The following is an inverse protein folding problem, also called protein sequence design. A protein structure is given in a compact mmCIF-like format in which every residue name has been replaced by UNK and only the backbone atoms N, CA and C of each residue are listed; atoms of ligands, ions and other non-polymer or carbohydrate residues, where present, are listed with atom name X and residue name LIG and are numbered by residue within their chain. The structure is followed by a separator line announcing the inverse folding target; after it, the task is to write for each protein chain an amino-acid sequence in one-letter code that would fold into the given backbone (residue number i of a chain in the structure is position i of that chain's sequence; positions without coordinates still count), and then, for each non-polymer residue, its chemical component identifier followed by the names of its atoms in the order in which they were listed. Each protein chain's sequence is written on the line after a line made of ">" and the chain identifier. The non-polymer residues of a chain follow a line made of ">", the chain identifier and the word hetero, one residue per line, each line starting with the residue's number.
data_IF_610640361379
#
_entry.id   IF_610640361379
#
_cell.length_a   1.000
_cell.length_b   1.000
_cell.length_c   1.000
_cell.angle_alpha   90.00
_cell.angle_beta   90.00
_cell.angle_gamma   90.00
#
_symmetry.space_group_name_H-M   'P 1'
#
loop_
_entity.id
_entity.type
_entity.pdbx_description
1 polymer ?
#
# COMPACT_ATOMS: atom_id res chain seq x y z
N UNK A 1 -10.93 -48.33 -10.07
CA UNK A 1 -10.08 -47.26 -10.24
C UNK A 1 -9.56 -47.20 -9.36
N UNK A 2 -8.15 -47.84 -8.82
CA UNK A 2 -7.19 -47.79 -7.91
C UNK A 2 -7.31 -45.89 -7.62
N UNK A 3 -7.72 -45.21 -6.73
CA UNK A 3 -7.25 -43.89 -5.86
C UNK A 3 -5.66 -44.17 -6.03
N UNK A 4 -5.03 -43.48 -7.03
CA UNK A 4 -3.53 -43.24 -7.43
C UNK A 4 -3.32 -42.13 -5.62
N UNK A 5 -2.98 -42.80 -4.33
CA UNK A 5 -2.86 -41.77 -3.36
C UNK A 5 -1.19 -41.13 -3.06
N UNK A 6 -0.92 -41.50 -4.61
CA UNK A 6 0.79 -41.45 -4.49
C UNK A 6 1.49 -40.46 -5.74
N UNK A 7 0.51 -39.55 -5.99
CA UNK A 7 1.22 -39.03 -6.99
C UNK A 7 1.59 -37.15 -6.69
N UNK A 8 2.46 -37.40 -6.74
CA UNK A 8 3.77 -36.16 -6.78
C UNK A 8 4.28 -35.50 -7.73
N UNK A 9 3.57 -34.20 -7.65
CA UNK A 9 4.16 -33.61 -8.58
C UNK A 9 6.30 -32.71 -7.76
N UNK A 10 6.54 -32.81 -9.25
CA UNK A 10 8.24 -32.33 -8.50
C UNK A 10 8.37 -31.19 -9.82
N UNK A 11 9.10 -29.79 -9.46
CA UNK A 11 9.85 -29.69 -10.43
C UNK A 11 11.60 -29.59 -10.07
N UNK A 12 12.36 -29.58 -11.51
CA UNK A 12 13.76 -29.91 -11.04
C UNK A 12 14.95 -28.97 -12.01
N UNK A 13 14.22 -27.97 -12.51
CA UNK A 13 14.88 -27.00 -13.48
C UNK A 13 14.87 -25.87 -12.32
N UNK A 14 16.23 -24.81 -13.01
CA UNK A 14 16.32 -23.54 -12.39
C UNK A 14 15.43 -22.52 -12.32
N UNK A 15 14.82 -21.89 -11.54
CA UNK A 15 13.71 -20.84 -11.10
C UNK A 15 14.03 -19.72 -12.17
N UNK A 16 12.97 -19.35 -13.09
CA UNK A 16 13.07 -18.35 -13.83
C UNK A 16 13.13 -16.52 -13.18
N UNK A 17 14.49 -16.97 -12.73
CA UNK A 17 14.21 -15.28 -11.75
C UNK A 17 14.88 -13.94 -12.61
N UNK A 18 15.25 -14.32 -13.62
CA UNK A 18 15.50 -13.16 -15.21
C UNK A 18 14.10 -12.66 -15.44
N UNK A 19 13.50 -13.65 -15.82
CA UNK A 19 11.97 -13.30 -16.43
C UNK A 19 11.20 -13.01 -15.50
N UNK A 20 11.04 -13.21 -14.58
CA UNK A 20 10.42 -12.78 -12.82
C UNK A 20 10.57 -10.91 -13.00
N UNK A 21 12.53 -10.52 -12.55
CA UNK A 21 12.42 -9.55 -12.23
C UNK A 21 12.66 -8.76 -13.46
N UNK A 22 12.70 -9.19 -15.17
CA UNK A 22 12.46 -8.03 -15.76
C UNK A 22 10.71 -7.74 -15.66
N UNK A 23 10.10 -8.16 -15.27
CA UNK A 23 8.57 -8.43 -15.26
C UNK A 23 8.08 -7.10 -13.75
N UNK A 24 8.94 -7.55 -13.25
CA UNK A 24 9.09 -6.37 -11.84
C UNK A 24 9.60 -5.14 -12.31
N UNK A 25 10.84 -5.37 -13.00
CA UNK A 25 11.22 -3.81 -13.49
C UNK A 25 10.42 -3.08 -14.45
N UNK A 26 9.60 -3.58 -15.31
CA UNK A 26 8.95 -3.19 -16.30
C UNK A 26 8.02 -2.46 -15.36
N UNK A 27 7.07 -3.47 -14.56
CA UNK A 27 6.01 -2.79 -13.22
C UNK A 27 6.55 -1.66 -12.70
N UNK A 28 7.74 -1.87 -12.04
CA UNK A 28 8.64 -0.56 -11.54
C UNK A 28 8.28 0.76 -12.31
N UNK A 29 8.82 0.85 -13.56
CA UNK A 29 9.15 1.95 -14.69
C UNK A 29 7.58 2.59 -14.59
N UNK A 30 6.34 1.58 -14.77
CA UNK A 30 5.20 2.44 -14.92
C UNK A 30 4.56 2.97 -13.65
N UNK A 31 5.24 2.61 -12.48
CA UNK A 31 5.21 3.29 -11.34
C UNK A 31 5.66 4.83 -11.29
N UNK A 32 6.93 4.55 -11.76
CA UNK A 32 7.80 6.10 -11.69
C UNK A 32 6.98 6.89 -12.50
N UNK A 33 6.79 6.40 -14.37
CA UNK A 33 6.24 7.12 -14.84
C UNK A 33 4.78 8.09 -14.48
N UNK A 34 4.06 7.22 -13.67
CA UNK A 34 3.09 7.43 -13.09
C UNK A 34 3.16 8.98 -12.06
N UNK A 35 4.50 8.88 -11.37
CA UNK A 35 4.31 9.79 -10.45
C UNK A 35 5.14 10.79 -11.23
N UNK A 36 5.96 10.77 -12.67
CA UNK A 36 6.39 11.89 -13.42
C UNK A 36 5.00 12.50 -14.01
N UNK A 37 4.00 11.57 -14.48
CA UNK A 37 3.33 12.36 -14.70
C UNK A 37 2.01 13.00 -14.17
N UNK A 38 2.28 12.64 -13.08
CA UNK A 38 1.11 13.53 -11.67
C UNK A 38 2.07 14.98 -11.45
N UNK A 39 3.51 14.65 -11.23
CA UNK A 39 4.13 16.09 -11.15
C UNK A 39 4.18 17.02 -12.56
N UNK A 40 4.17 16.47 -13.31
CA UNK A 40 4.06 17.93 -14.93
C UNK A 40 2.52 17.61 -14.92
N UNK A 41 1.11 17.60 -14.09
CA UNK A 41 0.11 17.47 -14.37
C UNK A 41 0.02 18.67 -13.36
N UNK A 42 0.74 18.33 -12.37
CA UNK A 42 0.48 19.42 -10.91
C UNK A 42 1.51 20.69 -11.26
N UNK A 43 2.01 20.61 -11.71
CA UNK A 43 3.04 21.88 -12.16
C UNK A 43 2.78 22.22 -13.46
N UNK A 44 1.78 21.74 -14.36
CA UNK A 44 0.76 22.73 -15.56
C UNK A 44 -0.76 22.65 -14.98
N UNK A 45 -1.31 22.66 -14.61
CA UNK A 45 -2.39 22.92 -13.72
C UNK A 45 -2.27 24.49 -12.53
N UNK A 46 -1.05 24.52 -12.28
CA UNK A 46 -0.30 25.48 -11.36
C UNK A 46 -0.58 26.68 -12.27
N UNK A 47 0.41 26.54 -13.65
CA UNK A 47 0.59 27.51 -14.87
C UNK A 47 -1.19 27.12 -15.33
N UNK A 48 -1.50 26.84 -15.82
CA UNK A 48 -2.74 27.34 -16.23
C UNK A 48 -3.96 28.32 -15.59
N UNK A 49 -4.20 27.77 -14.12
CA UNK A 49 -4.73 28.24 -13.24
C UNK A 49 -4.18 30.07 -13.09
N UNK A 50 -2.47 29.97 -12.86
CA UNK A 50 -2.25 31.22 -12.82
C UNK A 50 -2.46 32.34 -14.45
N UNK A 51 -2.31 31.74 -15.38
CA UNK A 51 -3.29 32.79 -16.56
C UNK A 51 -4.80 33.04 -16.62
N UNK A 52 -5.02 31.96 -15.86
CA UNK A 52 -6.82 32.23 -15.71
C UNK A 52 -7.11 33.32 -14.98
N UNK A 53 -6.28 33.42 -13.65
CA UNK A 53 -6.15 34.38 -12.90
C UNK A 53 -5.39 35.72 -13.40
N UNK A 54 -4.66 36.31 -14.37
CA UNK A 54 -4.28 37.04 -14.92
C UNK A 54 -5.21 37.57 -15.81
N UNK A 55 -6.08 36.33 -16.78
CA UNK A 55 -7.19 36.84 -17.64
C UNK A 55 -8.66 37.49 -16.87
N UNK A 56 -8.64 37.00 -15.55
CA UNK A 56 -9.90 37.30 -15.06
C UNK A 56 -9.74 38.80 -14.45
N UNK A 57 -8.31 38.92 -14.26
CA UNK A 57 -8.28 40.55 -13.68
C UNK A 57 -7.59 41.46 -14.77
N UNK A 58 -7.94 40.92 -15.86
CA UNK A 58 -7.57 41.68 -17.26
C UNK A 58 -9.28 42.39 -17.96
N UNK A 59 -9.62 40.74 -17.64
CA UNK A 59 -11.52 41.07 -17.93
C UNK A 59 -12.34 41.98 -16.95
N UNK A 60 -11.44 42.17 -15.43
CA UNK A 60 -12.36 42.93 -14.49
C UNK A 60 -11.80 44.70 -14.70
N UNK A 61 -10.66 44.64 -15.21
CA UNK A 61 -10.38 45.95 -15.80
C UNK A 61 -11.32 46.88 -16.21
N UNK A 62 -11.49 48.29 -15.85
CA UNK A 62 -12.69 49.27 -16.56
C UNK A 62 -11.36 49.94 -18.10
N UNK A 63 -10.69 49.60 -18.17
CA UNK A 63 -9.72 50.12 -19.16
C UNK A 63 -9.25 49.33 -20.06
N UNK A 64 -9.84 49.25 -21.50
CA UNK A 64 -9.18 47.80 -22.45
C UNK A 64 -8.11 48.04 -22.69
N UNK A 65 -6.77 46.81 -21.24
CA UNK A 65 -5.65 46.99 -21.87
C UNK A 65 -5.75 45.54 -22.73
N UNK A 66 -4.90 45.61 -23.94
CA UNK A 66 -5.16 44.65 -25.02
C UNK A 66 -4.40 43.17 -23.92
N UNK A 67 -5.12 42.06 -24.39
CA UNK A 67 -4.91 40.98 -23.85
C UNK A 67 -3.70 39.77 -24.25
N UNK A 68 -3.04 40.46 -25.36
CA UNK A 68 -1.72 40.53 -25.84
C UNK A 68 -2.01 38.94 -26.61
N UNK A 69 -1.00 37.88 -25.81
CA UNK A 69 -0.76 36.47 -25.90
C UNK A 69 -1.43 35.69 -24.87
N UNK A 70 -2.14 36.23 -24.26
CA UNK A 70 -2.14 35.25 -22.83
C UNK A 70 -3.25 34.09 -23.18
N UNK A 71 -4.39 34.62 -24.58
CA UNK A 71 -5.36 33.69 -24.68
C UNK A 71 -4.68 32.25 -25.30
N UNK A 72 -3.47 32.87 -26.46
CA UNK A 72 -2.62 31.72 -26.99
C UNK A 72 -2.04 30.92 -26.04
N UNK A 73 -1.61 31.29 -24.90
CA UNK A 73 -0.83 30.98 -24.32
C UNK A 73 -1.98 29.89 -23.25
N UNK A 74 -3.09 30.49 -22.93
CA UNK A 74 -4.22 29.82 -22.36
C UNK A 74 -4.50 28.27 -22.76
N UNK A 75 -4.25 28.72 -24.13
CA UNK A 75 -5.14 27.32 -25.19
C UNK A 75 -3.74 26.71 -25.14
N UNK A 76 -2.45 27.25 -25.68
CA UNK A 76 -1.70 26.28 -25.50
C UNK A 76 -1.36 25.34 -24.58
N UNK A 77 -1.78 25.90 -23.03
CA UNK A 77 -1.31 25.52 -21.95
C UNK A 77 -2.65 24.78 -21.27
N UNK A 78 -3.62 24.42 -21.91
CA UNK A 78 -5.39 23.75 -21.74
C UNK A 78 -4.67 22.61 -22.77
N UNK A 79 -4.12 22.58 -24.14
CA UNK A 79 -4.21 21.30 -24.93
C UNK A 79 -2.77 20.25 -23.80
N UNK A 80 -1.74 20.72 -23.50
CA UNK A 80 -1.09 20.41 -22.40
C UNK A 80 -1.27 19.78 -21.07
N UNK A 81 -2.25 20.17 -20.89
CA UNK A 81 -2.68 19.56 -19.54
C UNK A 81 -3.87 18.43 -19.94
N UNK A 82 -4.63 18.56 -20.69
CA UNK A 82 -5.27 17.32 -21.52
C UNK A 82 -4.15 16.49 -22.64
N UNK A 83 -3.03 16.42 -23.23
CA UNK A 83 -2.56 15.68 -23.51
C UNK A 83 -1.62 15.14 -22.51
N UNK A 84 -0.90 15.69 -21.02
CA UNK A 84 -0.87 14.81 -19.99
C UNK A 84 -1.53 13.56 -19.38
N UNK A 85 -3.14 14.83 -18.91
CA UNK A 85 -4.00 13.63 -18.64
C UNK A 85 -4.21 12.23 -19.27
N UNK A 86 -4.13 12.30 -20.81
CA UNK A 86 -4.24 11.41 -21.61
C UNK A 86 -3.64 10.20 -21.19
N UNK A 87 -1.92 10.92 -21.61
CA UNK A 87 -0.92 9.94 -21.12
C UNK A 87 -0.99 9.36 -19.81
N UNK A 88 -1.28 9.96 -18.83
CA UNK A 88 -1.21 9.68 -17.45
C UNK A 88 -2.35 8.40 -17.58
N UNK A 89 -3.24 9.04 -17.75
CA UNK A 89 -4.51 7.76 -17.76
C UNK A 89 -3.91 5.94 -18.91
N UNK A 90 -3.34 6.62 -20.23
CA UNK A 90 -2.65 5.56 -20.97
C UNK A 90 -1.62 4.52 -19.75
N UNK A 91 -0.81 5.50 -19.08
CA UNK A 91 0.33 4.96 -18.36
C UNK A 91 -0.78 3.82 -16.93
N UNK A 92 -1.47 4.69 -16.33
CA UNK A 92 -2.17 3.93 -15.35
C UNK A 92 -2.87 2.86 -16.40
N UNK A 93 -3.92 2.64 -17.53
CA UNK A 93 -3.81 0.87 -17.49
C UNK A 93 -2.87 0.27 -17.68
N UNK A 94 -2.02 0.59 -18.45
CA UNK A 94 -0.35 -0.60 -18.88
C UNK A 94 -0.29 -0.98 -17.38
N UNK A 95 -0.10 -0.05 -16.47
CA UNK A 95 0.18 -0.57 -15.22
C UNK A 95 -0.54 -1.05 -14.38
N UNK A 96 -1.77 -1.35 -14.76
CA UNK A 96 -3.29 -2.09 -14.13
C UNK A 96 -2.33 -3.86 -15.00
N UNK A 97 -2.18 -3.43 -16.44
CA UNK A 97 -2.02 -5.35 -16.58
C UNK A 97 -0.73 -5.56 -16.36
N UNK A 98 0.06 -4.91 -16.23
CA UNK A 98 1.66 -5.01 -16.07
C UNK A 98 1.58 -6.16 -14.28
N UNK A 99 0.78 -5.29 -13.54
CA UNK A 99 0.23 -5.21 -12.26
C UNK A 99 -0.28 -7.18 -12.40
N UNK A 100 -1.22 -7.19 -13.16
CA UNK A 100 -1.99 -8.31 -12.98
C UNK A 100 -1.31 -9.39 -13.46
N UNK A 101 0.13 -9.46 -14.65
CA UNK A 101 0.82 -9.87 -15.22
C UNK A 101 1.56 -10.36 -13.87
N UNK A 102 1.99 -9.69 -13.37
CA UNK A 102 3.11 -9.75 -12.27
C UNK A 102 2.77 -10.97 -11.11
N UNK A 103 1.39 -10.61 -10.83
CA UNK A 103 0.58 -11.17 -9.82
C UNK A 103 0.38 -12.86 -10.57
N UNK A 104 0.39 -12.82 -11.15
CA UNK A 104 0.30 -14.20 -12.09
C UNK A 104 1.83 -15.46 -12.52
N UNK A 105 2.79 -13.98 -12.37
CA UNK A 105 4.02 -14.52 -12.57
C UNK A 105 4.31 -15.01 -11.32
N UNK A 106 4.05 -14.23 -10.19
CA UNK A 106 4.42 -13.94 -8.79
C UNK A 106 3.68 -15.85 -8.39
N UNK A 107 2.61 -15.91 -8.35
CA UNK A 107 1.94 -17.38 -8.04
C UNK A 107 2.66 -18.30 -8.92
N UNK A 108 2.91 -18.46 -10.32
CA UNK A 108 3.74 -19.16 -10.75
C UNK A 108 5.28 -19.88 -10.65
N UNK A 109 5.86 -18.39 -10.00
CA UNK A 109 7.12 -18.78 -9.23
C UNK A 109 7.05 -19.52 -8.02
N UNK A 110 5.88 -19.00 -7.01
CA UNK A 110 5.76 -20.06 -5.97
C UNK A 110 5.43 -21.25 -5.95
N UNK A 111 4.73 -21.06 -7.06
CA UNK A 111 4.28 -22.91 -7.63
C UNK A 111 5.64 -23.61 -8.05
N UNK A 112 6.81 -22.98 -8.32
CA UNK A 112 7.82 -23.89 -8.69
C UNK A 112 8.96 -24.21 -8.03
N UNK A 113 9.05 -23.13 -6.94
CA UNK A 113 9.67 -22.92 -5.81
C UNK A 113 9.03 -24.49 -4.94
N UNK A 114 7.37 -24.37 -4.32
CA UNK A 114 6.92 -25.18 -3.53
C UNK A 114 7.12 -26.51 -3.86
N UNK A 115 7.37 -26.99 -5.45
CA UNK A 115 7.36 -28.31 -6.15
C UNK A 115 8.76 -28.41 -6.04
N UNK A 116 9.54 -27.35 -6.52
CA UNK A 116 10.87 -27.65 -6.04
C UNK A 116 11.42 -27.89 -4.60
N UNK A 117 10.90 -27.31 -3.82
CA UNK A 117 11.60 -27.49 -2.24
C UNK A 117 10.89 -28.42 -1.92
N UNK A 118 9.90 -28.86 -2.06
CA UNK A 118 8.66 -29.47 -1.33
C UNK A 118 7.88 -29.11 -0.33
N UNK A 119 7.55 -27.64 -0.57
CA UNK A 119 7.48 -26.86 0.58
C UNK A 119 6.14 -27.27 1.27
N UNK A 120 5.32 -27.19 2.19
CA UNK A 120 4.10 -27.35 3.11
C UNK A 120 3.06 -26.64 2.73
N UNK A 121 1.79 -27.39 2.92
CA UNK A 121 0.65 -26.01 2.35
C UNK A 121 0.92 -24.83 3.91
N UNK A 122 1.42 -24.77 4.21
CA UNK A 122 1.77 -23.48 5.43
C UNK A 122 2.66 -22.67 5.03
N UNK A 123 3.58 -23.33 4.35
CA UNK A 123 5.10 -22.73 4.06
C UNK A 123 4.43 -21.91 2.83
N UNK A 124 3.37 -22.60 1.53
CA UNK A 124 3.02 -22.23 0.66
C UNK A 124 2.29 -20.88 0.90
N UNK A 125 1.33 -21.00 2.00
CA UNK A 125 0.69 -20.08 2.28
C UNK A 125 1.10 -18.43 2.92
N UNK A 126 2.31 -18.96 3.77
CA UNK A 126 3.35 -17.36 3.91
C UNK A 126 3.84 -17.19 2.74
N UNK A 127 4.63 -17.79 1.92
CA UNK A 127 5.19 -17.04 0.22
C UNK A 127 3.83 -16.25 0.14
N UNK A 128 2.92 -17.02 0.03
CA UNK A 128 1.80 -15.79 -0.97
C UNK A 128 1.40 -15.14 0.22
N UNK A 129 1.37 -14.83 1.36
CA UNK A 129 1.03 -13.94 1.98
C UNK A 129 2.46 -12.72 1.76
N UNK A 130 3.45 -13.14 1.90
CA UNK A 130 4.54 -12.55 1.44
C UNK A 130 4.65 -11.69 0.30
N UNK A 131 4.70 -12.75 -1.26
CA UNK A 131 4.37 -11.86 -2.11
C UNK A 131 3.30 -11.48 -3.14
N UNK A 132 2.04 -11.52 -1.88
CA UNK A 132 0.54 -11.20 -2.85
C UNK A 132 0.21 -10.61 -2.16
N UNK A 133 0.71 -9.60 -1.10
CA UNK A 133 0.13 -8.33 -0.06
C UNK A 133 -1.12 -7.58 -0.40
N UNK A 134 -1.33 -6.94 -1.88
CA UNK A 134 -1.90 -6.11 -2.08
C UNK A 134 -3.12 -6.90 -3.60
N UNK A 135 -4.27 -6.38 -3.27
CA UNK A 135 -4.66 -6.72 -4.75
C UNK A 135 -5.20 -6.16 -5.57
N UNK A 136 -4.74 -4.30 -5.78
CA UNK A 136 -4.22 -3.42 -6.27
C UNK A 136 -2.99 -2.53 -5.99
N UNK A 137 -2.72 -2.15 -6.86
CA UNK A 137 -1.42 -0.56 -6.05
C UNK A 137 -2.07 0.53 -5.89
N UNK A 138 -1.77 1.06 -4.68
CA UNK A 138 -2.41 2.86 -4.57
C UNK A 138 -1.65 3.33 -4.44
N UNK A 139 -1.59 4.50 -4.66
CA UNK A 139 -0.91 5.67 -5.14
C UNK A 139 0.66 6.40 -3.90
N UNK A 140 -0.68 5.60 -2.51
CA UNK A 140 0.60 5.76 -1.47
C UNK A 140 1.16 4.54 -1.17
N UNK A 141 0.80 3.36 -1.12
CA UNK A 141 1.35 1.56 -1.20
C UNK A 141 1.53 0.92 -2.53
N UNK A 142 2.53 0.34 -2.58
CA UNK A 142 2.68 -1.08 -3.78
C UNK A 142 3.30 -1.78 -3.34
N UNK A 143 3.61 -2.49 -4.33
CA UNK A 143 3.60 -3.90 -4.39
C UNK A 143 5.32 -4.14 -3.96
N UNK A 144 6.21 -2.84 -4.22
CA UNK A 144 7.94 -3.26 -4.71
C UNK A 144 8.15 -3.12 -3.25
N UNK A 145 7.76 -1.96 -2.32
CA UNK A 145 7.85 -1.77 -0.46
C UNK A 145 7.30 -2.69 0.27
N UNK A 146 5.63 -3.03 -0.70
CA UNK A 146 5.32 -4.30 0.71
C UNK A 146 6.07 -5.66 0.70
N UNK A 147 6.38 -5.96 -0.62
CA UNK A 147 7.02 -7.49 -0.62
C UNK A 147 8.41 -7.66 -0.10
N UNK A 148 9.03 -6.22 -0.46
CA UNK A 148 10.43 -6.10 0.09
C UNK A 148 10.43 -5.73 1.60
N UNK A 149 9.75 -4.91 2.21
CA UNK A 149 9.66 -5.09 3.32
C UNK A 149 9.35 -7.07 4.28
N UNK A 150 8.18 -7.56 3.72
CA UNK A 150 7.57 -8.46 3.96
C UNK A 150 9.16 -9.86 3.90
N UNK A 151 9.58 -10.04 2.75
CA UNK A 151 10.77 -10.68 2.38
C UNK A 151 11.96 -10.49 3.22
N UNK A 152 11.86 -9.03 3.58
CA UNK A 152 13.14 -8.44 4.34
C UNK A 152 12.92 -9.06 6.04
N UNK A 153 11.03 -9.12 6.60
CA UNK A 153 11.06 -9.41 7.98
C UNK A 153 11.57 -11.28 7.99
N UNK A 154 10.96 -11.80 7.03
CA UNK A 154 10.70 -13.50 6.51
C UNK A 154 12.77 -14.32 7.01
N UNK A 155 13.03 -13.24 6.24
CA UNK A 155 14.57 -13.53 5.93
C UNK A 155 15.20 -13.28 7.23
N UNK A 156 14.35 -12.27 8.44
CA UNK A 156 15.42 -11.94 9.64
C UNK A 156 15.03 -12.59 10.87
N UNK A 157 13.56 -13.08 10.70
CA UNK A 157 12.84 -13.79 11.85
C UNK A 157 12.77 -15.58 11.48
N UNK A 158 12.42 -15.68 10.54
CA UNK A 158 12.26 -17.15 10.01
C UNK A 158 13.72 -17.91 9.52
N UNK A 159 14.42 -17.28 8.97
CA UNK A 159 15.51 -17.80 7.95
C UNK A 159 17.16 -16.90 8.46
N UNK A 160 16.96 -16.48 9.39
CA UNK A 160 18.30 -16.20 9.81
C UNK A 160 19.44 -16.91 10.06
N UNK A 161 20.77 -17.04 9.92
CA UNK A 161 21.62 -17.78 10.11
C UNK A 161 22.59 -17.99 11.13
N UNK A 162 22.35 -16.43 11.45
CA UNK A 162 23.21 -15.78 12.63
C UNK A 162 22.66 -14.90 13.21
N UNK A 163 22.75 -14.29 14.29
CA UNK A 163 22.57 -13.04 15.59
C UNK A 163 23.21 -12.03 14.94
N UNK A 164 24.24 -11.96 14.24
CA UNK A 164 24.82 -10.93 13.08
C UNK A 164 23.95 -10.36 11.93
N UNK A 165 23.11 -11.56 11.62
CA UNK A 165 22.13 -10.81 10.20
C UNK A 165 20.85 -9.97 11.19
N UNK A 166 21.15 -9.90 12.02
CA UNK A 166 19.98 -8.88 12.63
C UNK A 166 20.30 -7.30 11.97
N UNK A 167 21.08 -7.66 11.50
CA UNK A 167 21.89 -5.63 10.60
C UNK A 167 20.82 -5.59 10.00
N UNK A 168 20.25 -6.63 9.23
CA UNK A 168 18.76 -6.08 8.04
C UNK A 168 17.89 -5.38 9.14
N UNK A 169 18.37 -3.62 8.60
CA UNK A 169 17.22 -2.84 9.01
C UNK A 169 15.96 -2.85 8.89
N UNK A 170 15.30 -2.80 9.95
CA UNK A 170 13.86 -2.99 9.58
C UNK A 170 13.58 -1.29 9.26
N UNK A 171 13.27 -1.72 7.73
CA UNK A 171 12.57 0.01 7.35
C UNK A 171 10.96 -0.07 7.16
N UNK A 172 10.62 0.58 8.26
CA UNK A 172 9.40 0.45 8.88
C UNK A 172 8.38 1.44 8.23
N UNK A 173 9.58 2.67 7.34
CA UNK A 173 8.44 3.62 6.06
C UNK A 173 8.45 2.72 4.52
N UNK A 174 7.27 2.71 4.75
CA UNK A 174 6.67 1.62 3.38
C UNK A 174 6.64 3.31 2.12
N UNK A 175 7.95 3.58 1.84
CA UNK A 175 7.87 4.42 0.27
C UNK A 175 8.79 3.62 -0.63
N UNK A 176 8.10 4.67 -1.80
CA UNK A 176 8.32 3.88 -3.58
C UNK A 176 10.11 4.00 -2.74
N UNK A 177 10.41 2.97 -3.59
CA UNK A 177 12.22 2.08 -3.72
C UNK A 177 12.59 3.51 -4.50
N UNK A 178 14.18 3.84 -4.36
CA UNK A 178 14.57 4.33 -6.10
C UNK A 178 15.38 3.06 -7.25
N UNK A 179 15.22 2.00 -7.20
CA UNK A 179 15.23 1.38 -7.63
C UNK A 179 14.70 -0.12 -7.43
N UNK A 180 14.73 -1.41 -8.46
CA UNK A 180 14.17 -2.47 -7.72
C UNK A 180 15.58 -3.64 -6.88
N UNK A 181 16.40 -3.50 -7.01
CA UNK A 181 17.91 -3.99 -6.88
C UNK A 181 17.71 -4.85 -5.55
N UNK A 182 17.74 -3.55 -4.55
CA UNK A 182 17.56 -4.42 -3.18
C UNK A 182 16.25 -5.55 -3.23
N UNK A 183 15.34 -5.52 -3.92
CA UNK A 183 14.07 -6.31 -3.59
C UNK A 183 14.96 -7.81 -4.47
N UNK A 184 15.01 -7.65 -5.96
CA UNK A 184 15.56 -8.52 -6.50
C UNK A 184 16.94 -9.22 -6.06
N UNK A 185 17.68 -8.66 -5.32
CA UNK A 185 18.40 -9.25 -3.78
C UNK A 185 17.78 -10.01 -2.97
N UNK A 186 17.19 -9.70 -2.34
CA UNK A 186 15.84 -9.98 -1.38
C UNK A 186 15.09 -11.60 -1.93
N UNK A 187 14.79 -11.11 -2.77
CA UNK A 187 13.82 -12.13 -3.55
C UNK A 187 15.09 -13.38 -3.95
N UNK A 188 16.20 -13.33 -4.20
CA UNK A 188 17.18 -14.42 -4.86
C UNK A 188 17.91 -14.88 -3.31
N UNK A 189 17.86 -14.28 -2.04
CA UNK A 189 18.44 -14.72 -1.06
C UNK A 189 17.37 -15.56 -0.80
N UNK A 190 16.24 -15.00 -0.56
CA UNK A 190 15.18 -16.02 0.15
C UNK A 190 15.20 -17.46 -0.45
N UNK A 191 15.07 -17.48 -2.13
CA UNK A 191 15.29 -18.86 -2.32
C UNK A 191 16.53 -19.69 -2.52
N UNK A 192 17.53 -18.89 -2.37
CA UNK A 192 19.00 -19.64 -1.91
C UNK A 192 18.95 -20.42 -0.75
N UNK A 193 18.09 -19.43 -0.11
CA UNK A 193 17.92 -20.44 1.59
C UNK A 193 17.18 -21.00 2.02
N UNK A 194 16.06 -20.85 1.02
CA UNK A 194 14.84 -22.41 0.81
C UNK A 194 15.54 -23.64 0.24
N UNK A 195 16.48 -23.00 -0.65
CA UNK A 195 17.20 -23.86 -1.56
C UNK A 195 18.17 -25.16 -0.52
N UNK A 196 18.61 -24.12 0.65
CA UNK A 196 19.57 -24.70 1.16
C UNK A 196 18.95 -25.53 2.80
N UNK A 197 17.49 -25.67 2.56
CA UNK A 197 16.60 -26.23 3.55
C UNK A 197 16.19 -25.46 4.52
N UNK A 198 16.22 -24.27 4.32
CA UNK A 198 15.36 -23.39 5.01
C UNK A 198 14.12 -23.46 5.05
N UNK A 199 13.48 -23.43 6.76
CA UNK A 199 11.71 -23.47 7.02
C UNK A 199 11.37 -22.52 7.26
N UNK A 200 10.17 -21.75 6.79
CA UNK A 200 9.58 -20.68 6.96
C UNK A 200 8.63 -21.05 8.33
N UNK A 201 8.53 -20.40 9.72
CA UNK A 201 7.35 -20.80 10.53
C UNK A 201 7.20 -19.91 11.25
N UNK A 202 6.05 -19.40 11.05
CA UNK A 202 5.53 -17.74 12.36
C UNK A 202 5.08 -19.01 13.41
N UNK A 203 6.22 -18.63 14.30
CA UNK A 203 6.02 -18.75 15.60
C UNK A 203 5.64 -17.50 16.47
N UNK A 204 4.50 -17.56 16.24
CA UNK A 204 3.72 -16.16 17.56
C UNK A 204 4.88 -16.17 18.73
N UNK A 205 4.70 -17.02 19.50
CA UNK A 205 5.59 -17.30 20.36
C UNK A 205 6.50 -16.88 21.21
N UNK A 206 7.27 -15.66 20.26
CA UNK A 206 8.38 -15.03 20.75
C UNK A 206 8.31 -13.46 21.47
N UNK A 207 7.34 -13.71 22.95
CA UNK A 207 7.63 -12.24 23.87
C UNK A 207 6.87 -12.79 25.17
N UNK A 208 7.32 -14.27 25.21
CA UNK A 208 6.45 -14.55 26.59
C UNK A 208 7.77 -15.48 27.66
N UNK A 209 9.09 -14.62 27.09
CA UNK A 209 10.49 -15.15 28.26
C UNK A 209 11.64 -14.08 28.07
N UNK A 210 11.69 -12.91 28.66
CA UNK A 210 12.40 -12.15 29.21
C UNK A 210 12.11 -12.47 30.68
N UNK A 211 13.51 -13.37 31.29
CA UNK A 211 13.09 -13.04 32.52
C UNK A 211 13.76 -11.57 33.03
N UNK A 212 12.56 -11.07 33.40
CA UNK A 212 13.11 -9.51 33.86
C UNK A 212 14.18 -9.89 35.33
N UNK A 213 15.47 -9.44 35.44
CA UNK A 213 15.83 -9.64 36.72
C UNK A 213 15.25 -8.58 37.88
N UNK A 214 14.93 -8.78 38.91
CA UNK A 214 14.24 -7.75 40.03
C UNK A 214 14.96 -6.66 39.97
N UNK A 215 14.31 -5.13 40.12
CA UNK A 215 14.76 -4.10 40.88
C UNK A 215 14.08 -3.32 40.58
N UNK A 216 13.48 -2.39 41.96
CA UNK A 216 13.03 -1.48 42.34
C UNK A 216 11.87 -0.98 42.69
N UNK A 217 11.53 -1.50 44.24
CA UNK A 217 10.46 -0.42 45.19
C UNK A 217 8.90 -0.62 44.43
N UNK A 218 8.47 -1.21 45.42
CA UNK A 218 6.90 -0.95 45.28
C UNK A 218 6.50 0.63 45.81
N UNK A 219 5.93 1.51 45.21
CA UNK A 219 5.27 2.63 46.47
C UNK A 219 3.78 2.78 45.63
N UNK A 220 2.98 2.29 46.93
CA UNK A 220 1.68 2.28 46.69
C UNK A 220 0.74 3.46 45.82
N UNK A 221 0.01 3.48 45.10
CA UNK A 221 -0.55 4.79 45.02
C UNK A 221 -1.59 4.95 46.32
N UNK A 222 -2.10 6.15 46.92
CA UNK A 222 -2.92 6.31 47.90
C UNK A 222 -4.35 6.96 47.24
N UNK A 223 -5.12 5.94 47.45
CA UNK A 223 -6.73 6.32 47.45
C UNK A 223 -7.02 7.56 48.04
N UNK A 224 -7.62 8.46 47.45
CA UNK A 224 -8.19 9.60 48.14
C UNK A 224 -9.83 9.67 47.76
N UNK A 225 -10.54 9.42 48.76
CA UNK A 225 -11.76 9.65 49.88
C UNK A 225 -11.98 10.95 50.49
N UNK A 226 -13.11 11.78 49.46
CA UNK A 226 -14.23 12.56 50.21
C UNK A 226 -13.90 13.32 51.44
N UNK A 227 -14.22 14.57 51.00
CA UNK A 227 -14.70 15.88 51.99
C UNK A 227 -16.09 16.18 50.92
N UNK A 228 -17.28 16.20 50.94
CA UNK A 228 -18.36 16.57 52.11
C UNK A 228 -18.49 18.03 51.70
N UNK A 229 -19.26 18.89 50.83
CA UNK A 229 -20.17 19.87 51.71
C UNK A 229 -21.92 19.81 50.84
N UNK A 230 -23.21 19.25 51.37
CA UNK A 230 -24.29 19.60 51.19
C UNK A 230 -24.67 20.87 50.96
N UNK A 231 -25.28 21.44 50.10
CA UNK A 231 -26.52 22.12 50.11
C UNK A 231 -27.70 22.09 49.45
N UNK A 232 -28.82 20.90 49.85
CA UNK A 232 -30.09 21.61 49.38
C UNK A 232 -30.84 21.92 48.19
N UNK A 233 -31.56 21.17 47.78
CA UNK A 233 -32.71 22.07 46.85
C UNK A 233 -33.28 22.41 46.34
N UNK A 234 -33.77 21.81 44.97
CA UNK A 234 -35.63 21.97 44.82
C UNK A 234 -35.59 22.37 43.26
N UNK A 235 -36.06 21.37 42.63
CA UNK A 235 -37.61 21.70 41.29
C UNK A 235 -37.64 22.32 40.23
N UNK A 236 -37.47 21.45 38.97
CA UNK A 236 -38.88 21.33 38.13
C UNK A 236 -38.47 21.00 36.91
N UNK A 237 -39.42 19.73 36.62
CA UNK A 237 -39.35 19.10 35.54
C UNK A 237 -39.49 19.55 34.11
N UNK A 238 -38.82 19.53 32.77
CA UNK A 238 -39.37 19.47 31.62
C UNK A 238 -38.77 18.70 30.92
N UNK A 239 -39.25 17.45 30.78
CA UNK A 239 -40.21 16.67 29.48
C UNK A 239 -39.07 16.95 27.92
N UNK A 240 -39.33 15.80 27.62
CA UNK A 240 -38.71 15.59 26.31
C UNK A 240 -39.76 15.31 25.38
N UNK A 241 -40.02 16.27 24.05
CA UNK A 241 -41.10 16.12 23.35
C UNK A 241 -40.23 15.35 21.92
N UNK A 242 -40.52 13.68 21.96
CA UNK A 242 -40.81 13.00 20.55
C UNK A 242 -42.70 13.15 20.50
N UNK A 243 -42.68 13.57 19.03
CA UNK A 243 -43.65 13.53 17.98
C UNK A 243 -43.41 13.31 16.65
N UNK A 244 -43.99 12.52 16.26
CA UNK A 244 -44.39 11.65 15.07
C UNK A 244 -45.59 12.26 14.10
N UNK A 245 -46.01 12.08 13.07
CA UNK A 245 -47.40 12.03 12.30
C UNK A 245 -47.82 12.98 11.81
N UNK A 246 -48.36 13.18 10.34
CA UNK A 246 -48.55 11.73 9.58
C UNK A 246 -49.11 12.47 7.83
N UNK A 247 -49.27 11.50 7.12
CA UNK A 247 -49.28 11.80 5.98
C UNK A 247 -50.99 12.05 5.79
N UNK A 248 -51.28 12.44 4.68
CA UNK A 248 -52.33 12.23 3.70
C UNK A 248 -52.65 12.85 2.27
N UNK A 249 -53.22 12.22 1.27
CA UNK A 249 -52.90 12.74 -0.28
C UNK A 249 -54.43 13.35 -0.45
N UNK A 250 -54.94 14.31 -1.49
CA UNK A 250 -55.55 14.19 -2.44
C UNK A 250 -54.97 14.48 -3.57
N UNK A 251 -55.55 14.25 -4.92
CA UNK A 251 -55.70 14.05 -6.17
C UNK A 251 -56.48 15.58 -6.97
N UNK A 252 -56.21 16.24 -7.50
CA UNK A 252 -57.46 16.42 -8.73
C UNK A 252 -57.01 17.58 -10.00
N UNK A 253 -56.76 16.93 -11.12
CA UNK A 253 -57.48 17.78 -12.74
C UNK A 253 -57.29 19.00 -12.46
N UNK A 254 -56.51 19.61 -13.27
CA UNK A 254 -57.02 20.27 -15.00
C UNK A 254 -56.01 21.22 -15.24
#
# INVERSE_FOLDING_TARGET
>A
RQNCKDFVCTFSGPIPLQDYFDIIDHHFELRLNAMKYEQLLAERAIQFRAIERSLLTRFKDKTPAPLQHLDTLLEGTYRQVIALADAAEENQAIMFQAFTKLKSVTQLVILLISLWQKLSVDQVAILEATFLPLTQNTQELGWEESVDASISHLLKTCLSKSSKDHALTLFNQLCIPKDTNRLKKHITLLFDRLAKGGRMSLNTDLDCHQPMLLSGNCDTIPESDFEERAATQNSTMFVNHRNVDKQDNKSETK
#
